data_IF_900911637284
#
_entry.id   IF_900911637284
#
_cell.length_a   1.000
_cell.length_b   1.000
_cell.length_c   1.000
_cell.angle_alpha   90.00
_cell.angle_beta   90.00
_cell.angle_gamma   90.00
#
_symmetry.space_group_name_H-M   'P 1'
#
loop_
_entity.id
_entity.type
_entity.pdbx_description
1 polymer ?
#
# COMPACT_ATOMS: atom_id res chain seq x y z
N UNK A 1 -0.22 -25.15 -2.49
CA UNK A 1 0.21 -24.36 -3.52
C UNK A 1 -0.18 -23.30 -3.67
N UNK A 2 -1.46 -22.98 -3.48
CA UNK A 2 -1.87 -21.11 -3.39
C UNK A 2 -0.93 -20.42 -2.38
N UNK A 3 -1.25 -20.79 -1.27
CA UNK A 3 -0.27 -19.68 -0.37
C UNK A 3 0.64 -19.03 -0.64
N UNK A 4 1.62 -20.10 -0.82
CA UNK A 4 3.05 -20.21 -1.29
C UNK A 4 3.24 -18.87 -2.63
N UNK A 5 2.36 -19.00 -3.52
CA UNK A 5 2.78 -17.85 -4.47
C UNK A 5 2.51 -16.13 -3.88
N UNK A 6 1.51 -16.59 -3.19
CA UNK A 6 0.90 -15.35 -2.34
C UNK A 6 1.46 -14.47 -1.07
N UNK A 7 2.12 -15.43 -0.37
CA UNK A 7 3.07 -15.44 0.80
C UNK A 7 4.45 -14.33 -0.33
N UNK A 8 4.88 -15.31 -1.33
CA UNK A 8 6.16 -14.74 -1.83
C UNK A 8 5.91 -13.15 -2.23
N UNK A 9 4.67 -13.05 -3.31
CA UNK A 9 4.12 -11.62 -3.44
C UNK A 9 4.16 -10.95 -2.52
N UNK A 10 3.76 -10.85 -1.21
CA UNK A 10 3.78 -10.40 0.07
C UNK A 10 4.91 -9.90 0.22
N UNK A 11 5.79 -10.88 0.57
CA UNK A 11 7.49 -10.58 0.64
C UNK A 11 7.73 -9.12 0.44
N UNK A 12 7.28 -9.73 -1.73
CA UNK A 12 8.09 -8.79 -2.57
C UNK A 12 7.88 -7.38 -2.39
N UNK A 13 6.05 -7.37 -2.48
CA UNK A 13 5.66 -6.02 -2.24
C UNK A 13 6.17 -5.27 -1.11
N UNK A 14 6.27 -5.71 0.22
CA UNK A 14 6.88 -5.22 1.43
C UNK A 14 8.55 -4.65 1.35
N UNK A 15 8.98 -5.76 0.38
CA UNK A 15 10.50 -4.73 0.71
C UNK A 15 10.17 -3.67 -0.24
N UNK A 16 9.71 -3.96 -1.32
CA UNK A 16 9.61 -2.90 -2.24
C UNK A 16 9.14 -1.78 -1.84
N UNK A 17 7.33 -1.51 -1.12
CA UNK A 17 7.25 -0.39 -0.06
C UNK A 17 7.93 -0.08 1.05
N UNK A 18 8.98 -0.90 1.52
CA UNK A 18 10.00 -0.15 2.45
C UNK A 18 10.87 0.60 1.96
N UNK A 19 11.42 0.01 1.05
CA UNK A 19 12.51 0.93 -0.09
C UNK A 19 11.48 2.30 -0.41
N UNK A 20 10.59 2.40 -0.91
CA UNK A 20 9.98 3.42 -1.76
C UNK A 20 9.71 4.30 -0.43
N UNK A 21 9.59 3.86 0.86
CA UNK A 21 8.67 4.75 2.03
C UNK A 21 9.99 5.51 2.90
N UNK A 22 11.31 4.44 2.43
CA UNK A 22 12.40 5.10 2.86
C UNK A 22 13.34 6.22 2.02
N UNK A 23 12.73 5.69 1.37
CA UNK A 23 13.54 7.11 0.13
C UNK A 23 12.74 8.18 -0.69
N UNK A 24 11.41 7.95 0.14
CA UNK A 24 10.60 8.92 -0.50
C UNK A 24 10.37 8.76 -1.89
N UNK A 25 10.51 7.70 -2.47
CA UNK A 25 10.47 7.39 -3.59
C UNK A 25 8.53 7.27 -4.54
N UNK A 26 7.69 8.25 -4.80
CA UNK A 26 6.44 7.98 -4.56
C UNK A 26 6.21 8.02 -6.23
N UNK A 27 4.47 8.09 -6.70
CA UNK A 27 4.03 8.47 -7.91
C UNK A 27 3.16 6.82 -7.80
N UNK A 28 2.94 7.02 -9.16
CA UNK A 28 2.08 5.43 -9.31
C UNK A 28 2.18 4.00 -9.19
N UNK A 29 3.46 3.77 -9.18
CA UNK A 29 4.36 2.71 -9.16
C UNK A 29 4.44 2.13 -7.31
N UNK A 30 4.39 3.16 -6.52
CA UNK A 30 4.39 3.41 -5.57
C UNK A 30 3.02 3.05 -4.90
N UNK A 31 2.23 3.61 -5.57
CA UNK A 31 0.59 3.75 -4.80
C UNK A 31 0.22 2.13 -5.38
N UNK A 32 0.28 2.14 -6.48
CA UNK A 32 0.02 0.51 -6.87
C UNK A 32 0.59 -0.78 -6.44
N UNK A 33 1.97 -0.68 -5.63
CA UNK A 33 2.60 -1.63 -4.46
C UNK A 33 1.56 -1.23 -3.16
N UNK A 34 1.00 -0.60 -2.47
CA UNK A 34 0.36 -0.37 -1.68
C UNK A 34 -1.01 -1.18 -1.94
N UNK A 35 -1.71 -1.30 -2.85
CA UNK A 35 -2.77 -1.67 -3.54
C UNK A 35 -2.70 -3.04 -3.73
N UNK A 36 -0.96 -3.65 -4.02
CA UNK A 36 -1.27 -5.16 -4.20
C UNK A 36 -1.00 -5.67 -3.03
N UNK A 37 -0.17 -4.19 -1.47
CA UNK A 37 -0.10 -5.23 -0.39
C UNK A 37 -1.22 -5.64 0.34
N UNK A 38 -2.29 -4.68 0.00
CA UNK A 38 -3.32 -4.83 0.69
C UNK A 38 -3.73 -6.64 0.30
N UNK A 39 -4.36 -6.45 -1.18
CA UNK A 39 -4.46 -7.67 -1.82
C UNK A 39 -3.88 -8.86 -1.50
N UNK A 40 -2.25 -8.79 -1.12
CA UNK A 40 -1.71 -10.15 -0.70
C UNK A 40 -2.35 -9.59 1.08
N UNK A 41 -1.70 -9.18 1.86
CA UNK A 41 -2.78 -9.35 3.06
C UNK A 41 -4.22 -10.11 3.35
N UNK A 42 -5.12 -9.74 2.40
CA UNK A 42 -6.18 -10.08 2.35
C UNK A 42 -6.38 -11.59 1.99
N UNK A 43 -5.07 -11.79 1.00
CA UNK A 43 -5.14 -13.56 0.46
C UNK A 43 -4.38 -13.87 1.76
N UNK A 44 -3.67 -13.91 2.01
CA UNK A 44 -2.28 -14.43 3.08
C UNK A 44 -2.66 -14.79 4.78
N UNK A 45 -3.55 -13.34 4.69
CA UNK A 45 -3.21 -13.23 6.77
C UNK A 45 -5.03 -13.45 6.73
N UNK A 46 -5.36 -13.92 8.03
CA UNK A 46 -6.28 -14.03 8.66
C UNK A 46 -6.66 -12.48 9.24
N UNK A 47 -7.01 -11.67 8.68
CA UNK A 47 -7.21 -10.41 8.57
C UNK A 47 -8.98 -9.74 9.46
N UNK A 48 -8.81 -9.27 10.73
CA UNK A 48 -10.22 -8.96 11.22
C UNK A 48 -11.26 -8.28 10.06
N UNK A 49 -12.66 -8.39 10.31
CA UNK A 49 -13.25 -7.98 9.60
C UNK A 49 -13.38 -6.14 9.00
N UNK A 50 -12.93 -5.63 10.42
CA UNK A 50 -12.74 -4.14 10.68
C UNK A 50 -11.23 -3.60 9.75
N UNK A 51 -9.92 -4.53 10.42
CA UNK A 51 -9.00 -4.44 9.61
C UNK A 51 -8.84 -4.18 7.96
N UNK A 52 -9.81 -4.93 7.76
CA UNK A 52 -10.26 -5.40 6.30
C UNK A 52 -10.62 -4.10 5.75
N UNK A 53 -12.31 -3.85 5.83
CA UNK A 53 -12.60 -2.21 5.87
C UNK A 53 -11.66 -1.54 5.30
N UNK A 54 -10.94 -1.07 6.66
CA UNK A 54 -9.89 0.31 6.45
C UNK A 54 -8.83 0.33 5.80
N UNK A 55 -8.74 -1.20 5.84
CA UNK A 55 -7.71 -1.84 4.47
C UNK A 55 -8.36 -1.33 3.05
N UNK A 56 -9.52 -1.67 2.51
CA UNK A 56 -10.32 -1.11 1.85
C UNK A 56 -10.50 0.57 1.23
N UNK A 57 -10.57 1.32 2.54
CA UNK A 57 -10.71 2.79 2.62
C UNK A 57 -9.63 3.35 1.93
N UNK A 58 -7.94 2.76 2.28
CA UNK A 58 -6.59 3.11 2.02
C UNK A 58 -6.77 2.50 0.42
N UNK A 59 -7.40 1.56 0.12
CA UNK A 59 -7.31 1.07 -1.59
C UNK A 59 -7.61 2.29 -2.03
N UNK A 60 -8.85 2.26 -2.00
CA UNK A 60 -9.58 3.12 -2.51
C UNK A 60 -8.73 4.85 -2.51
N UNK A 61 -8.54 5.16 -1.61
CA UNK A 61 -8.39 6.34 -1.64
C UNK A 61 -6.69 5.83 -2.31
N UNK A 62 -5.67 5.30 -2.43
CA UNK A 62 -4.68 4.73 -3.34
C UNK A 62 -4.75 5.13 -4.93
N UNK A 63 -5.88 4.25 -5.15
CA UNK A 63 -6.36 4.63 -7.00
C UNK A 63 -6.89 5.85 -6.84
N UNK A 64 -7.65 6.79 -6.28
CA UNK A 64 -8.02 8.01 -6.63
C UNK A 64 -6.62 9.21 -6.21
N UNK A 65 -5.33 8.61 -5.32
CA UNK A 65 -4.25 9.68 -5.66
C UNK A 65 -3.48 9.09 -6.93
N UNK A 66 -3.60 7.95 -7.83
CA UNK A 66 -2.82 7.23 -8.94
C UNK A 66 -3.74 7.70 -9.82
N UNK A 67 -5.02 8.42 -9.98
CA UNK A 67 -5.80 9.29 -10.89
C UNK A 67 -5.27 10.75 -10.74
N UNK A 68 -4.67 11.33 -9.79
CA UNK A 68 -4.50 12.49 -9.59
C UNK A 68 -3.01 12.63 -10.18
N UNK A 69 -2.34 11.54 -10.00
CA UNK A 69 -0.81 10.92 -10.58
C UNK A 69 -0.44 11.17 -11.68
N UNK A 70 -2.18 10.83 -12.47
CA UNK A 70 -1.78 10.44 -14.05
C UNK A 70 -1.82 11.80 -14.81
N UNK A 71 -2.96 12.63 -14.13
CA UNK A 71 -2.91 13.94 -14.91
C UNK A 71 -0.95 14.56 -15.44
N UNK A 72 -0.70 15.11 -16.78
CA UNK A 72 -0.12 15.62 -16.82
C UNK A 72 0.70 16.85 -16.10
N UNK A 73 -0.12 17.43 -15.61
CA UNK A 73 0.04 18.88 -14.66
C UNK A 73 0.55 18.54 -13.54
N UNK A 74 0.41 17.23 -12.36
CA UNK A 74 0.47 16.84 -11.30
C UNK A 74 2.31 17.20 -11.08
N UNK A 75 2.91 17.65 -10.62
CA UNK A 75 3.96 17.41 -10.10
C UNK A 75 4.39 16.25 -9.25
N UNK A 76 6.08 15.86 -9.34
CA UNK A 76 6.48 14.91 -8.84
C UNK A 76 6.42 14.71 -7.86
N UNK A 77 6.62 16.17 -6.93
CA UNK A 77 6.49 16.59 -4.98
C UNK A 77 4.81 16.22 -4.73
N UNK A 78 4.32 16.70 -5.70
CA UNK A 78 2.71 15.89 -5.48
C UNK A 78 2.29 14.56 -5.19
N UNK A 79 3.07 14.02 -5.82
CA UNK A 79 2.90 12.32 -6.33
C UNK A 79 3.63 11.29 -5.09
N UNK A 80 4.74 12.56 -4.94
CA UNK A 80 5.02 12.00 -3.09
C UNK A 80 4.75 12.30 -1.95
N UNK A 81 3.87 13.27 -2.09
CA UNK A 81 2.87 13.70 -0.72
C UNK A 81 2.05 12.72 -0.70
N UNK A 82 1.33 12.55 -1.81
CA UNK A 82 -0.16 11.59 -1.47
C UNK A 82 0.36 10.23 -1.26
N UNK A 83 1.58 9.66 -2.14
CA UNK A 83 2.15 8.57 -1.43
C UNK A 83 2.54 8.61 -0.13
N UNK A 84 3.02 9.13 0.49
CA UNK A 84 3.33 9.50 2.16
C UNK A 84 1.94 9.30 2.57
N UNK A 85 1.14 9.91 1.79
CA UNK A 85 0.04 10.10 3.20
C UNK A 85 -0.93 8.59 2.89
N UNK A 86 -0.81 8.21 2.03
CA UNK A 86 -1.45 6.93 1.50
C UNK A 86 -0.51 5.76 2.93
N UNK A 87 1.04 5.99 2.33
CA UNK A 87 1.75 5.07 3.15
C UNK A 87 1.57 5.23 4.66
N UNK A 88 1.57 6.26 5.43
CA UNK A 88 0.91 6.55 7.01
C UNK A 88 -0.04 5.80 7.15
N UNK A 89 -0.87 5.87 5.86
CA UNK A 89 -2.26 5.23 6.75
C UNK A 89 -2.17 3.87 6.81
N UNK A 90 -1.55 3.35 5.78
CA UNK A 90 -1.19 1.92 5.69
C UNK A 90 -0.58 1.69 6.61
N UNK A 91 0.25 1.97 6.97
CA UNK A 91 1.63 1.76 8.48
C UNK A 91 0.78 1.60 9.72
N UNK A 92 0.12 2.72 10.16
CA UNK A 92 -0.80 3.05 11.06
C UNK A 92 -2.06 1.83 11.39
N UNK A 93 -2.91 1.58 9.98
CA UNK A 93 -3.67 0.42 10.46
C UNK A 93 -2.56 -1.02 10.30
N UNK A 94 -1.38 -1.41 9.98
CA UNK A 94 -0.74 -2.33 9.97
C UNK A 94 -0.69 -2.53 11.39
N UNK A 95 -0.11 -1.44 12.09
CA UNK A 95 0.13 -1.38 13.47
C UNK A 95 -0.70 -1.88 14.21
N UNK A 96 -1.55 -1.26 14.20
CA UNK A 96 -2.71 -1.31 15.28
C UNK A 96 -3.56 -2.03 14.87
N UNK A 97 -4.09 -3.18 13.97
CA UNK A 97 -4.71 -4.63 14.02
C UNK A 97 -3.61 -5.55 13.74
N UNK A 98 -1.81 -5.35 14.04
CA UNK A 98 -0.91 -6.39 14.53
C UNK A 98 -0.77 -7.46 13.48
N UNK A 99 -0.92 -6.43 11.92
CA UNK A 99 -1.18 -7.06 10.61
C UNK A 99 0.19 -7.33 10.24
N UNK A 100 1.05 -6.61 9.91
CA UNK A 100 2.75 -6.65 9.70
C UNK A 100 3.13 -5.39 10.40
N UNK A 101 4.57 -5.91 11.31
CA UNK A 101 5.43 -4.84 11.44
C UNK A 101 6.98 -4.16 10.45
N UNK A 102 5.92 -3.37 10.46
CA UNK A 102 6.71 -1.85 9.21
C UNK A 102 7.32 -1.15 9.75
#
# INVERSE_FOLDING_TARGET
MKNNHYTKRLVACAIQFDKDFHKMEGGIPALDNITELILYINQTLDVSKKAKSELDDIDTKCLMYRDVCSKPDTSDDKCKDLFQDAAIDFVAVCRTHDILDI
#
